data_IF_874740433000
#
_entry.id   IF_874740433000
#
_cell.length_a   1.000
_cell.length_b   1.000
_cell.length_c   1.000
_cell.angle_alpha   90.00
_cell.angle_beta   90.00
_cell.angle_gamma   90.00
#
_symmetry.space_group_name_H-M   'P 1'
#
loop_
_entity.id
_entity.type
_entity.pdbx_description
1 polymer ?
#
# COMPACT_ATOMS: atom_id res chain seq x y z
N UNK A 1 18.72 -34.40 6.78
CA UNK A 1 17.88 -33.77 6.60
C UNK A 1 17.53 -32.94 6.72
N UNK A 2 17.34 -33.09 6.79
CA UNK A 2 17.19 -32.34 6.77
C UNK A 2 16.19 -32.04 6.57
N UNK A 3 16.31 -32.43 6.60
CA UNK A 3 14.91 -32.36 6.29
C UNK A 3 15.24 -31.90 6.37
N UNK A 4 14.66 -31.23 6.78
CA UNK A 4 14.09 -30.78 6.30
C UNK A 4 14.05 -30.84 6.12
N UNK A 5 14.29 -30.78 6.56
CA UNK A 5 13.73 -29.92 6.32
C UNK A 5 13.47 -29.58 5.78
N UNK A 6 13.18 -29.44 6.01
CA UNK A 6 13.29 -28.67 5.32
C UNK A 6 12.31 -28.53 5.68
N UNK A 7 11.91 -28.58 5.96
CA UNK A 7 11.37 -28.32 5.76
C UNK A 7 10.73 -27.96 5.84
N UNK A 8 10.79 -27.80 6.20
CA UNK A 8 10.04 -27.27 6.38
C UNK A 8 9.41 -26.24 6.24
N UNK A 9 9.99 -25.67 6.00
CA UNK A 9 9.49 -24.97 5.71
C UNK A 9 8.95 -24.72 5.23
N UNK A 10 8.66 -24.93 4.89
CA UNK A 10 8.28 -24.16 4.52
C UNK A 10 6.89 -24.36 4.07
N UNK A 11 7.45 -25.23 5.08
CA UNK A 11 5.96 -24.96 5.28
C UNK A 11 5.30 -24.07 6.30
N UNK A 12 6.16 -23.69 6.31
CA UNK A 12 5.56 -22.73 6.97
C UNK A 12 4.35 -21.89 6.20
N UNK A 13 4.27 -21.65 4.92
CA UNK A 13 3.93 -21.02 3.71
C UNK A 13 2.52 -21.69 4.04
N UNK A 14 2.71 -23.18 3.91
CA UNK A 14 1.44 -24.32 3.73
C UNK A 14 0.57 -23.84 5.20
N UNK A 15 1.29 -22.72 6.53
CA UNK A 15 0.03 -22.61 7.08
C UNK A 15 -0.83 -21.10 7.18
N UNK A 16 -0.50 -20.61 5.97
CA UNK A 16 -0.94 -19.29 5.88
C UNK A 16 -2.85 -19.24 6.01
N UNK A 17 -3.68 -18.69 6.49
CA UNK A 17 -4.87 -18.76 6.49
C UNK A 17 -5.32 -17.67 5.34
N UNK A 18 -6.78 -19.06 4.41
CA UNK A 18 -6.60 -18.53 3.02
C UNK A 18 -7.49 -16.85 3.18
N UNK A 19 -7.99 -16.75 4.17
CA UNK A 19 -8.82 -15.51 3.97
C UNK A 19 -7.68 -14.15 4.15
N UNK A 20 -6.33 -14.29 4.46
CA UNK A 20 -5.44 -13.54 3.97
C UNK A 20 -4.78 -13.16 2.68
N UNK A 21 -4.84 -13.47 2.02
CA UNK A 21 -4.93 -13.35 0.57
C UNK A 21 -4.45 -11.87 -0.06
N UNK A 22 -3.68 -11.96 -0.03
CA UNK A 22 -2.33 -10.50 -0.67
C UNK A 22 -3.10 -9.63 -1.81
N UNK A 23 -3.63 -9.23 -2.35
CA UNK A 23 -3.20 -8.60 -3.57
C UNK A 23 -1.99 -8.13 -3.90
N UNK A 24 -1.22 -7.96 -5.20
CA UNK A 24 -0.48 -7.80 -5.45
C UNK A 24 0.09 -7.21 -6.72
N UNK A 25 0.43 -5.61 -7.23
CA UNK A 25 0.88 -5.30 -9.03
C UNK A 25 1.82 -4.56 -8.56
N UNK A 26 2.72 -4.31 -9.73
CA UNK A 26 3.47 -3.32 -10.25
C UNK A 26 3.67 -2.88 -11.18
N UNK A 27 4.41 -1.58 -11.34
CA UNK A 27 4.52 -0.89 -12.51
C UNK A 27 5.84 -0.51 -12.59
N UNK A 28 6.41 0.19 -13.60
CA UNK A 28 7.74 0.57 -13.87
C UNK A 28 7.44 2.06 -14.00
N UNK A 29 8.40 2.77 -13.12
CA UNK A 29 8.28 4.55 -13.24
C UNK A 29 9.47 4.75 -13.68
N UNK A 30 9.58 5.77 -15.04
CA UNK A 30 11.04 6.05 -15.27
C UNK A 30 11.48 7.23 -14.67
N UNK A 31 11.59 7.19 -13.33
CA UNK A 31 12.68 7.82 -12.32
C UNK A 31 13.28 6.79 -11.43
N UNK A 32 14.54 7.64 -10.18
CA UNK A 32 15.37 7.17 -9.49
C UNK A 32 14.02 6.57 -8.27
N UNK A 33 14.62 5.51 -7.33
CA UNK A 33 14.08 4.89 -6.42
C UNK A 33 13.39 6.72 -5.28
N UNK A 34 14.25 7.16 -5.10
CA UNK A 34 14.45 8.69 -4.44
C UNK A 34 13.33 9.77 -4.53
N UNK A 35 13.15 9.76 -6.03
CA UNK A 35 12.39 10.79 -6.43
C UNK A 35 10.86 9.69 -6.72
N UNK A 36 10.56 8.58 -6.88
CA UNK A 36 9.57 7.68 -6.72
C UNK A 36 9.16 7.62 -5.25
N UNK A 37 9.69 7.69 -3.98
CA UNK A 37 9.57 7.53 -2.63
C UNK A 37 8.92 8.47 -2.25
N UNK A 38 10.21 9.92 -2.51
CA UNK A 38 9.58 11.47 -2.39
C UNK A 38 8.04 11.34 -2.43
N UNK A 39 7.58 11.28 -3.71
CA UNK A 39 6.25 11.61 -4.12
C UNK A 39 5.52 10.94 -2.72
N UNK A 40 5.66 9.20 -2.53
CA UNK A 40 5.02 8.34 -2.01
C UNK A 40 5.25 8.87 -0.47
N UNK A 41 5.82 9.92 -0.32
CA UNK A 41 6.21 9.86 1.35
C UNK A 41 5.23 11.60 2.02
N UNK A 42 5.09 12.04 0.51
CA UNK A 42 3.98 13.46 0.29
C UNK A 42 2.69 13.87 0.57
N UNK A 43 2.70 13.13 1.72
CA UNK A 43 1.34 12.89 1.87
C UNK A 43 0.11 14.16 1.88
N UNK A 44 0.67 15.58 2.23
CA UNK A 44 0.07 16.91 1.78
C UNK A 44 -0.25 17.14 0.58
N UNK A 45 0.27 16.75 -0.39
CA UNK A 45 0.07 16.93 -1.42
C UNK A 45 -1.26 15.65 -2.23
N UNK A 46 -0.88 14.39 -1.52
CA UNK A 46 -1.96 13.15 -2.26
C UNK A 46 -3.08 13.76 -2.98
N UNK A 47 -4.36 14.79 -2.44
CA UNK A 47 -4.96 15.40 -2.96
C UNK A 47 -5.05 16.22 -4.35
N UNK A 48 -4.13 16.18 -4.69
CA UNK A 48 -3.34 16.65 -6.01
C UNK A 48 -3.33 15.96 -7.06
N UNK A 49 -3.11 14.61 -6.64
CA UNK A 49 -2.79 13.29 -7.73
C UNK A 49 -3.64 12.15 -7.56
N UNK A 50 -3.88 11.95 -6.62
CA UNK A 50 -5.22 10.67 -6.09
C UNK A 50 -6.21 11.19 -6.27
N UNK A 51 -7.22 11.05 -7.06
CA UNK A 51 -8.27 11.60 -7.14
C UNK A 51 -9.38 11.45 -5.67
N UNK A 52 -8.73 9.88 -5.37
CA UNK A 52 -10.27 10.23 -4.23
C UNK A 52 -9.93 10.35 -3.04
N UNK A 53 -8.82 10.65 -2.61
CA UNK A 53 -8.26 11.62 -1.34
C UNK A 53 -8.78 13.10 -1.50
N UNK A 54 -9.39 13.10 -0.21
CA UNK A 54 -10.27 14.35 -0.03
C UNK A 54 -9.33 14.95 0.74
N UNK A 55 -9.22 14.30 1.89
CA UNK A 55 -8.22 14.99 3.14
C UNK A 55 -7.53 13.75 3.30
N UNK A 56 -5.92 14.42 3.50
CA UNK A 56 -4.89 13.34 4.28
C UNK A 56 -3.90 14.71 5.24
N UNK A 57 -4.05 14.42 6.11
CA UNK A 57 -3.37 14.87 7.14
C UNK A 57 -2.19 13.88 8.02
N UNK A 58 -1.38 14.46 8.00
CA UNK A 58 0.08 13.76 8.93
C UNK A 58 -0.67 14.12 10.34
N UNK A 59 -0.81 13.00 11.32
CA UNK A 59 -0.82 13.09 12.46
C UNK A 59 0.17 12.79 13.60
N UNK A 60 1.53 12.63 13.11
CA UNK A 60 2.61 12.13 13.64
C UNK A 60 3.84 12.10 12.65
N UNK A 61 4.73 12.56 13.17
CA UNK A 61 6.00 12.37 12.21
C UNK A 61 6.73 11.63 13.25
N UNK A 62 7.64 10.97 12.12
CA UNK A 62 8.64 9.72 13.09
C UNK A 62 10.38 10.88 12.98
N UNK A 63 11.03 10.52 13.56
CA UNK A 63 12.26 10.56 13.86
C UNK A 63 13.33 10.84 12.23
N UNK A 64 12.53 10.02 11.49
CA UNK A 64 13.61 10.42 10.28
C UNK A 64 12.24 11.01 9.27
N UNK A 65 11.88 12.27 9.55
CA UNK A 65 11.19 13.62 9.09
C UNK A 65 9.75 12.93 8.30
N UNK A 66 9.44 11.72 8.52
CA UNK A 66 8.35 10.67 7.25
C UNK A 66 7.26 11.08 8.36
N UNK A 67 6.31 10.22 7.77
CA UNK A 67 4.81 10.48 8.25
C UNK A 67 5.07 9.00 9.23
N UNK A 68 5.02 9.17 10.60
CA UNK A 68 4.80 7.67 11.09
C UNK A 68 2.66 7.22 10.70
N UNK A 69 2.20 8.44 11.32
CA UNK A 69 0.91 8.34 11.24
C UNK A 69 0.05 9.15 10.74
N UNK A 70 -1.01 8.73 9.68
CA UNK A 70 -1.51 9.77 8.96
C UNK A 70 -3.07 9.62 8.65
N UNK A 71 -3.93 10.35 8.92
CA UNK A 71 -5.73 10.31 8.40
C UNK A 71 -5.99 10.80 7.41
N UNK A 72 -6.85 9.67 6.72
CA UNK A 72 -7.14 9.81 5.32
C UNK A 72 -8.51 9.98 5.43
N UNK A 73 -9.28 10.65 4.66
CA UNK A 73 -10.57 10.61 4.40
C UNK A 73 -10.88 10.64 2.70
N UNK A 74 -11.77 9.19 2.39
CA UNK A 74 -11.43 8.51 0.76
C UNK A 74 -12.86 9.10 0.36
N UNK A 75 -13.20 9.48 -0.49
CA UNK A 75 -14.29 9.42 -1.54
C UNK A 75 -13.89 9.03 -3.27
N UNK A 76 -14.53 8.12 -3.09
CA UNK A 76 -14.36 7.42 -4.42
C UNK A 76 -15.35 7.25 -5.28
N UNK A 77 -17.11 7.95 -4.93
CA UNK A 77 -18.50 8.09 -5.43
C UNK A 77 -18.89 7.05 -4.19
N UNK A 78 -19.53 5.95 -4.64
CA UNK A 78 -19.81 4.59 -3.75
C UNK A 78 -19.16 4.35 -3.08
N UNK A 79 -17.80 4.36 -2.88
CA UNK A 79 -16.95 4.00 -1.63
C UNK A 79 -16.68 5.42 -0.60
N UNK A 80 -17.04 5.37 0.16
CA UNK A 80 -16.57 6.46 1.25
C UNK A 80 -16.07 5.95 2.26
N UNK A 81 -14.56 6.30 2.43
CA UNK A 81 -13.95 5.90 4.13
C UNK A 81 -12.96 6.80 5.09
N UNK A 82 -13.36 6.97 6.22
CA UNK A 82 -12.40 7.81 7.24
C UNK A 82 -11.84 6.95 8.04
N UNK A 83 -10.21 7.11 7.42
CA UNK A 83 -9.19 5.14 8.47
C UNK A 83 -8.08 6.55 8.97
N UNK A 84 -7.10 6.08 9.59
CA UNK A 84 -5.91 6.36 10.10
C UNK A 84 -4.83 5.25 9.74
N UNK A 85 -3.86 5.22 9.23
CA UNK A 85 -2.63 4.16 8.91
C UNK A 85 -1.40 4.31 9.94
N UNK A 86 -0.71 3.69 10.48
CA UNK A 86 0.62 4.06 10.79
C UNK A 86 1.57 3.43 9.91
N UNK A 87 2.31 3.61 9.50
CA UNK A 87 3.45 3.91 8.71
C UNK A 87 5.16 3.34 8.98
N UNK A 88 5.69 2.42 8.73
CA UNK A 88 6.98 2.20 9.25
C UNK A 88 7.56 2.10 7.71
N UNK A 89 8.99 3.03 7.62
CA UNK A 89 9.96 3.42 6.37
C UNK A 89 11.39 2.44 6.28
N UNK A 90 11.53 2.13 5.01
CA UNK A 90 12.95 1.71 5.49
C UNK A 90 13.23 2.08 3.93
N UNK A 91 14.23 3.82 4.39
CA UNK A 91 14.90 4.50 3.69
C UNK A 91 14.14 4.60 1.58
N UNK A 92 14.68 4.33 0.89
CA UNK A 92 13.97 4.99 -0.07
C UNK A 92 13.65 3.39 -1.09
N UNK A 93 13.73 1.86 -0.03
CA UNK A 93 13.27 1.03 -0.56
C UNK A 93 12.14 0.88 -0.61
N UNK A 94 11.28 0.56 1.05
CA UNK A 94 9.98 0.25 0.80
C UNK A 94 9.31 1.06 2.29
N UNK A 95 8.52 0.98 1.82
CA UNK A 95 7.50 1.56 3.06
C UNK A 95 6.34 0.32 3.17
N UNK A 96 5.87 -0.15 4.88
CA UNK A 96 4.70 -0.70 5.27
C UNK A 96 3.65 0.13 5.93
N UNK A 97 2.30 -0.01 5.81
CA UNK A 97 1.71 0.55 7.10
C UNK A 97 0.24 -0.29 7.16
N UNK A 98 -0.28 -0.22 8.76
CA UNK A 98 -1.24 -0.73 8.69
C UNK A 98 -2.39 -0.05 9.57
N UNK A 99 -3.63 -0.80 9.50
CA UNK A 99 -4.90 0.50 10.01
C UNK A 99 -4.43 -0.07 11.53
N UNK A 100 -4.94 1.70 12.30
CA UNK A 100 -5.12 1.95 13.07
C UNK A 100 -6.68 2.13 13.82
N UNK A 101 -7.48 2.56 12.86
CA UNK A 101 -8.66 2.59 13.06
C UNK A 101 -9.62 2.99 11.43
N UNK A 102 -10.74 2.55 11.29
CA UNK A 102 -11.41 2.84 9.91
C UNK A 102 -12.81 2.76 10.49
N UNK A 103 -13.39 3.47 9.46
CA UNK A 103 -15.08 3.37 9.39
C UNK A 103 -15.68 2.44 8.93
N UNK A 104 -15.17 1.90 7.86
CA UNK A 104 -15.66 1.25 6.46
C UNK A 104 -14.40 -0.31 6.84
N UNK A 105 -13.49 -0.09 7.35
CA UNK A 105 -11.74 -0.94 6.76
C UNK A 105 -11.73 -1.58 8.61
N UNK A 106 -11.70 -2.89 8.85
CA UNK A 106 -11.48 -2.94 10.29
C UNK A 106 -10.15 -4.07 10.13
N UNK A 107 -9.04 -4.09 8.63
CA UNK A 107 -8.13 -4.60 8.58
C UNK A 107 -7.33 -3.73 7.43
N UNK A 108 -6.37 -3.65 7.06
CA UNK A 108 -5.62 -3.13 6.46
C UNK A 108 -4.29 -3.46 6.21
N UNK A 109 -3.16 -4.28 5.73
CA UNK A 109 -2.33 -3.94 5.63
C UNK A 109 -1.25 -3.55 4.25
N UNK A 110 -0.64 -2.77 3.94
CA UNK A 110 -0.15 -2.39 2.60
C UNK A 110 1.03 -2.04 2.66
N UNK A 111 1.81 -2.48 1.26
CA UNK A 111 3.45 -1.69 1.33
C UNK A 111 3.27 -1.33 -0.27
N UNK A 112 4.54 -0.97 -0.28
CA UNK A 112 5.26 -0.29 -1.43
C UNK A 112 6.78 -0.41 -1.32
N UNK A 113 7.03 -1.58 -2.62
CA UNK A 113 8.58 -1.71 -2.06
C UNK A 113 9.08 -1.50 -3.78
N UNK A 114 10.45 -0.94 -3.79
CA UNK A 114 11.17 -0.13 -4.64
C UNK A 114 12.54 -0.41 -5.52
N UNK A 115 12.16 -1.12 -6.54
CA UNK A 115 13.16 -1.48 -7.44
C UNK A 115 14.03 -0.89 -8.35
N UNK A 116 14.97 0.17 -7.99
CA UNK A 116 15.96 0.49 -8.98
C UNK A 116 16.93 -0.48 -10.13
N UNK A 117 16.51 0.11 -11.32
CA UNK A 117 17.76 -0.18 -12.33
C UNK A 117 17.36 0.76 -13.20
N UNK A 118 18.68 1.29 -13.54
CA UNK A 118 19.43 2.17 -14.62
C UNK A 118 18.57 3.13 -14.32
N UNK A 119 18.23 3.93 -13.16
CA UNK A 119 17.70 5.06 -13.09
C UNK A 119 16.23 4.66 -13.33
N UNK A 120 15.57 3.78 -13.28
CA UNK A 120 14.41 3.60 -13.27
C UNK A 120 13.87 2.48 -12.56
N UNK A 121 12.40 2.84 -11.74
CA UNK A 121 11.73 1.95 -10.87
C UNK A 121 10.98 1.16 -10.58
N UNK A 122 10.76 -0.02 -10.23
CA UNK A 122 9.62 -1.53 -10.32
C UNK A 122 9.08 -1.00 -9.25
N UNK A 123 7.96 -0.53 -9.41
CA UNK A 123 7.02 -0.49 -8.01
C UNK A 123 6.14 -1.09 -7.46
N UNK A 124 6.12 -2.18 -6.57
CA UNK A 124 4.86 -2.84 -6.27
C UNK A 124 4.35 -2.93 -5.25
N UNK A 125 3.01 -2.87 -5.38
CA UNK A 125 2.09 -2.33 -4.27
C UNK A 125 1.30 -3.38 -4.02
N UNK A 126 1.19 -3.68 -2.99
CA UNK A 126 0.66 -5.05 -2.49
C UNK A 126 -0.02 -4.67 -1.12
N UNK A 127 -1.66 -4.83 -1.04
CA UNK A 127 -2.71 -4.76 -0.02
C UNK A 127 -3.53 -6.33 0.32
N UNK A 128 -3.59 -5.74 2.12
CA UNK A 128 -4.69 -6.99 2.28
C UNK A 128 -5.62 -6.02 2.90
N UNK A 129 -7.22 -5.81 2.60
CA UNK A 129 -8.31 -5.39 2.95
C UNK A 129 -9.32 -5.75 3.87
N UNK A 130 -9.42 -5.62 4.77
CA UNK A 130 -11.17 -6.56 4.94
C UNK A 130 -11.89 -5.40 5.62
N UNK A 131 -13.14 -5.70 5.04
CA UNK A 131 -13.90 -4.44 5.21
C UNK A 131 -15.07 -4.69 6.68
N UNK A 132 -15.82 -3.73 6.91
CA UNK A 132 -16.74 -4.43 8.43
C UNK A 132 -18.14 -4.81 7.77
N UNK A 133 -18.20 -4.61 6.80
CA UNK A 133 -19.43 -5.70 5.56
C UNK A 133 -18.60 -6.98 5.21
N UNK A 134 -19.60 -8.20 5.15
CA UNK A 134 -18.70 -8.91 4.40
C UNK A 134 -18.76 -9.11 2.96
N UNK A 135 -17.78 -8.99 2.25
CA UNK A 135 -18.16 -9.27 0.72
C UNK A 135 -17.39 -10.80 0.38
N UNK A 136 -18.29 -11.24 -0.75
CA UNK A 136 -17.77 -12.47 -1.15
C UNK A 136 -16.08 -12.10 -1.96
N UNK A 137 -15.58 -13.04 -1.88
CA UNK A 137 -13.80 -13.05 -1.86
C UNK A 137 -13.58 -12.75 -3.53
N UNK A 138 -14.55 -13.42 -4.75
CA UNK A 138 -14.14 -12.80 -5.99
C UNK A 138 -14.36 -11.10 -6.03
N UNK A 139 -15.60 -10.58 -5.56
CA UNK A 139 -15.69 -9.28 -5.74
C UNK A 139 -14.77 -8.31 -4.74
N UNK A 140 -13.99 -8.54 -3.52
CA UNK A 140 -13.00 -7.94 -2.66
C UNK A 140 -12.21 -7.99 -3.82
N UNK A 141 -11.26 -8.96 -4.21
CA UNK A 141 -10.41 -9.39 -5.15
C UNK A 141 -10.03 -8.37 -6.04
N UNK A 142 -11.54 -8.47 -7.19
CA UNK A 142 -11.75 -7.62 -8.02
C UNK A 142 -10.89 -5.66 -7.72
N UNK A 143 -11.93 -5.56 -6.89
CA UNK A 143 -12.36 -4.26 -6.17
C UNK A 143 -10.27 -3.57 -5.61
N UNK A 144 -9.82 -4.39 -4.65
CA UNK A 144 -8.65 -4.64 -4.54
C UNK A 144 -7.81 -4.56 -5.55
N UNK A 145 -7.66 -5.12 -6.70
CA UNK A 145 -6.98 -5.20 -7.88
C UNK A 145 -7.20 -3.44 -8.69
N UNK A 146 -8.38 -2.98 -9.05
CA UNK A 146 -8.78 -1.92 -9.40
C UNK A 146 -7.76 -0.98 -8.38
N UNK A 147 -8.20 -0.81 -7.39
CA UNK A 147 -7.19 0.10 -6.02
C UNK A 147 -5.55 -0.25 -6.73
N UNK A 148 -5.09 -0.98 -6.44
CA UNK A 148 -3.61 -1.05 -6.90
C UNK A 148 -3.70 -0.42 -8.55
N UNK A 149 -3.69 -0.76 -9.68
CA UNK A 149 -3.92 -0.71 -10.88
C UNK A 149 -4.07 0.86 -10.74
N UNK A 150 -5.19 1.84 -10.18
CA UNK A 150 -5.63 2.72 -10.35
C UNK A 150 -4.47 3.81 -9.31
N UNK A 151 -4.09 3.24 -8.14
CA UNK A 151 -2.86 3.98 -7.27
C UNK A 151 -1.39 4.07 -7.90
N UNK A 152 -1.19 3.00 -8.71
CA UNK A 152 0.29 2.61 -9.63
C UNK A 152 0.00 3.73 -10.65
N UNK A 153 -0.77 3.44 -11.41
CA UNK A 153 -0.88 4.56 -12.64
C UNK A 153 -1.04 6.23 -12.22
N UNK A 154 -2.16 6.40 -10.96
CA UNK A 154 -1.73 7.76 -10.63
C UNK A 154 -0.46 7.93 -10.20
N UNK A 155 0.96 7.00 -9.83
CA UNK A 155 1.46 7.74 -8.97
C UNK A 155 2.53 7.48 -10.05
N UNK A 156 2.88 6.52 -10.99
CA UNK A 156 3.65 6.98 -12.14
C UNK A 156 3.50 8.22 -13.05
N UNK A 157 1.97 8.48 -13.19
CA UNK A 157 2.00 9.88 -14.02
C UNK A 157 2.51 10.87 -12.93
N UNK A 158 2.16 11.39 -11.83
CA UNK A 158 2.50 12.02 -10.65
C UNK A 158 4.51 12.39 -10.76
N UNK A 159 4.57 11.08 -10.80
CA UNK A 159 6.24 11.26 -10.91
C UNK A 159 6.53 12.00 -12.12
N UNK A 160 6.17 10.61 -13.34
CA UNK A 160 7.12 11.38 -14.66
C UNK A 160 6.37 12.92 -15.31
N UNK A 161 5.50 13.57 -14.66
CA UNK A 161 5.12 14.33 -15.01
C UNK A 161 4.19 14.71 -16.00
#
# INVERSE_FOLDING_TARGET
>A
MHPGTGLAGRRGAASLPPMAEQSTQSIVVDAPAADVMAVIADFPSYPQWVAAAKTVEVLETGPDGRAKRVHFVLDAGAVKDDYVLDYTWDGDRRVTWTLVQGQMQKRQDGSYTLVETDGRTEVTYSITIDLSIPMLGMIKRKAEKVILDTALKELKKRVEG
#
